data_IF_090017354105
#
_entry.id   IF_090017354105
#
_cell.length_a   1.000
_cell.length_b   1.000
_cell.length_c   1.000
_cell.angle_alpha   90.00
_cell.angle_beta   90.00
_cell.angle_gamma   90.00
#
_symmetry.space_group_name_H-M   'P 1'
#
loop_
_entity.id
_entity.type
_entity.pdbx_description
1 polymer ?
#
# COMPACT_ATOMS: atom_id res chain seq x y z
N UNK A 1 -11.44 -3.93 14.54
CA UNK A 1 -12.50 -5.20 15.85
C UNK A 1 -11.94 -6.50 14.79
N UNK A 2 -11.17 -6.69 13.81
CA UNK A 2 -10.96 -8.33 13.44
C UNK A 2 -9.56 -8.86 13.88
N UNK A 3 -8.82 -7.92 14.47
CA UNK A 3 -8.35 -8.23 15.74
C UNK A 3 -8.23 -8.56 17.70
N UNK A 4 -9.22 -8.50 17.52
CA UNK A 4 -10.26 -8.19 18.34
C UNK A 4 -9.81 -6.83 19.76
N UNK A 5 -9.49 -5.73 18.93
CA UNK A 5 -9.51 -4.24 19.82
C UNK A 5 -10.99 -4.03 18.94
N UNK A 6 -11.43 -2.75 20.08
CA UNK A 6 -12.36 -1.91 19.66
C UNK A 6 -11.62 -0.75 19.92
N UNK A 7 -11.97 -0.52 18.55
CA UNK A 7 -11.13 1.28 18.45
C UNK A 7 -11.43 1.90 18.85
N UNK A 8 -12.77 2.48 19.26
CA UNK A 8 -13.76 3.69 20.00
C UNK A 8 -13.46 3.26 21.34
N UNK A 9 -12.98 2.12 21.86
CA UNK A 9 -13.22 2.31 23.42
C UNK A 9 -11.95 1.79 24.03
N UNK A 10 -10.85 0.78 23.30
CA UNK A 10 -9.77 0.91 23.75
C UNK A 10 -8.62 1.20 23.38
N UNK A 11 -8.76 2.54 22.56
CA UNK A 11 -7.55 3.10 22.63
C UNK A 11 -8.00 5.18 22.10
N UNK A 12 -7.03 5.57 22.09
CA UNK A 12 -7.61 7.38 22.14
C UNK A 12 -6.85 7.61 20.43
N UNK A 13 -7.34 8.21 19.77
CA UNK A 13 -7.07 8.35 18.60
C UNK A 13 -7.07 9.50 18.38
N UNK A 14 -5.58 10.01 17.50
CA UNK A 14 -4.70 11.13 16.82
C UNK A 14 -4.68 11.14 15.41
N UNK A 15 -5.29 12.12 14.85
CA UNK A 15 -6.02 12.31 13.50
C UNK A 15 -5.00 13.35 12.98
N UNK A 16 -3.51 12.98 12.28
CA UNK A 16 -3.08 14.07 11.97
C UNK A 16 -2.13 13.51 10.82
N UNK A 17 -1.54 14.77 10.29
CA UNK A 17 -0.48 14.32 9.25
C UNK A 17 1.14 13.73 9.21
N UNK A 18 1.73 12.93 8.61
CA UNK A 18 3.09 11.96 8.66
C UNK A 18 3.95 13.04 9.93
N UNK A 19 4.29 14.17 9.54
CA UNK A 19 4.98 14.66 10.45
C UNK A 19 4.63 15.12 11.52
N UNK A 20 3.12 15.84 11.51
CA UNK A 20 2.74 16.23 13.49
C UNK A 20 2.69 14.74 13.90
N UNK A 21 2.27 13.37 13.20
CA UNK A 21 1.94 12.57 14.19
C UNK A 21 3.54 11.66 14.92
N UNK A 22 4.64 11.95 14.07
CA UNK A 22 6.21 11.53 13.88
C UNK A 22 6.52 12.66 15.36
N UNK A 23 6.34 13.62 15.12
CA UNK A 23 6.75 14.44 16.49
C UNK A 23 5.72 14.04 17.63
N UNK A 24 4.82 13.84 17.37
CA UNK A 24 3.82 13.72 18.83
C UNK A 24 4.24 12.55 19.49
N UNK A 25 4.87 11.31 18.67
CA UNK A 25 5.26 10.24 19.22
C UNK A 25 6.94 10.27 19.71
N UNK A 26 7.60 10.95 18.89
CA UNK A 26 9.00 11.29 19.56
C UNK A 26 9.02 12.26 20.67
N UNK A 27 7.82 12.83 21.32
CA UNK A 27 7.47 13.95 22.01
C UNK A 27 6.64 13.16 23.27
N UNK A 28 6.19 11.22 23.11
CA UNK A 28 5.93 11.10 24.26
C UNK A 28 4.12 10.59 24.10
N UNK A 29 3.30 11.64 23.54
CA UNK A 29 1.89 12.10 23.31
C UNK A 29 1.40 10.91 22.88
N UNK A 30 2.34 9.88 21.99
CA UNK A 30 1.37 8.99 21.44
C UNK A 30 2.57 7.88 21.33
N UNK A 31 1.52 6.57 21.60
CA UNK A 31 2.19 5.14 22.10
C UNK A 31 2.47 4.23 20.65
N UNK A 32 1.62 4.23 20.04
CA UNK A 32 1.58 3.92 18.45
C UNK A 32 1.15 4.88 17.04
N UNK A 33 1.46 4.45 16.04
CA UNK A 33 1.18 5.26 15.12
C UNK A 33 1.31 4.11 14.00
N UNK A 34 0.19 4.59 12.98
CA UNK A 34 -0.13 4.03 11.63
C UNK A 34 0.84 4.98 10.32
N UNK A 35 1.07 4.93 9.58
CA UNK A 35 1.86 5.59 8.21
C UNK A 35 1.61 4.76 6.75
N UNK A 36 0.52 4.98 6.18
CA UNK A 36 0.33 4.43 5.18
C UNK A 36 0.48 4.81 4.10
N UNK A 37 2.40 4.56 3.96
CA UNK A 37 2.87 5.28 2.69
C UNK A 37 4.10 4.58 2.09
N UNK A 38 4.14 4.46 1.40
CA UNK A 38 5.69 3.84 0.35
C UNK A 38 6.62 3.90 0.94
N UNK A 39 7.45 3.26 1.66
CA UNK A 39 8.88 3.14 1.73
C UNK A 39 9.82 3.58 0.94
N UNK A 40 10.59 4.29 1.46
CA UNK A 40 11.16 5.51 2.70
C UNK A 40 10.53 6.29 2.79
N UNK A 41 9.55 6.45 3.94
CA UNK A 41 8.97 7.52 4.16
C UNK A 41 10.08 8.65 4.93
N UNK A 42 9.77 9.71 4.78
CA UNK A 42 10.38 10.52 5.71
C UNK A 42 10.05 10.81 7.49
N UNK A 43 9.07 11.23 7.32
CA UNK A 43 8.15 11.21 8.79
C UNK A 43 8.65 9.85 9.50
N UNK A 44 8.85 8.47 8.89
CA UNK A 44 9.53 7.59 9.31
C UNK A 44 10.93 7.29 10.28
N UNK A 45 11.32 7.59 8.49
CA UNK A 45 12.97 8.30 8.93
C UNK A 45 13.37 8.86 9.93
N UNK A 46 12.78 10.40 10.11
CA UNK A 46 12.92 10.89 11.16
C UNK A 46 12.60 10.65 12.62
N UNK A 47 11.47 9.46 12.63
CA UNK A 47 11.09 9.01 14.04
C UNK A 47 12.23 7.99 14.28
N UNK A 48 12.51 7.40 13.39
CA UNK A 48 13.14 6.48 14.16
C UNK A 48 14.94 6.83 14.43
N UNK A 49 15.26 7.89 13.52
CA UNK A 49 16.71 8.38 13.78
C UNK A 49 16.48 9.54 15.25
N UNK A 50 15.18 10.06 15.74
CA UNK A 50 15.29 10.59 16.63
C UNK A 50 14.79 10.02 17.92
N UNK A 51 14.28 8.70 17.57
CA UNK A 51 13.77 8.16 19.37
C UNK A 51 15.05 6.78 19.47
N UNK A 52 15.27 6.37 18.29
CA UNK A 52 16.24 5.19 18.12
C UNK A 52 15.93 4.00 19.14
N UNK A 53 16.68 3.71 19.86
CA UNK A 53 15.94 2.07 20.31
C UNK A 53 14.48 2.38 21.22
N UNK A 54 13.88 3.38 21.45
CA UNK A 54 12.79 3.81 22.16
C UNK A 54 11.27 3.57 21.52
N UNK A 55 11.79 3.08 19.98
CA UNK A 55 10.78 3.00 18.94
C UNK A 55 10.95 1.67 18.44
N UNK A 56 10.14 0.53 17.78
CA UNK A 56 10.49 -0.50 17.49
C UNK A 56 8.82 -0.34 15.97
N UNK A 57 9.46 -1.30 15.06
CA UNK A 57 8.87 -1.25 14.13
C UNK A 57 7.81 -2.74 14.15
N UNK A 58 6.88 -2.79 14.11
CA UNK A 58 6.08 -4.11 14.56
C UNK A 58 5.92 -4.77 13.13
N UNK A 59 6.52 -6.09 13.19
CA UNK A 59 5.58 -7.01 11.79
C UNK A 59 3.87 -7.43 12.28
N UNK A 60 3.74 -7.50 11.09
CA UNK A 60 2.42 -8.12 11.28
C UNK A 60 2.46 -9.16 10.58
N UNK A 61 1.79 -10.67 11.27
CA UNK A 61 2.05 -12.25 10.55
C UNK A 61 0.96 -12.29 9.36
N UNK A 62 1.24 -13.30 8.96
CA UNK A 62 -0.03 -14.04 7.96
C UNK A 62 -0.90 -13.97 8.45
N UNK A 63 -1.52 -15.07 9.66
CA UNK A 63 -2.19 -14.89 10.43
C UNK A 63 -3.09 -13.39 10.60
N UNK A 64 -2.35 -12.40 11.29
CA UNK A 64 -3.20 -11.15 11.72
C UNK A 64 -3.44 -10.49 10.48
N UNK A 65 -2.34 -10.73 9.31
CA UNK A 65 -2.47 -9.97 7.50
C UNK A 65 -4.18 -10.45 7.30
N UNK A 66 -4.30 -11.93 7.43
CA UNK A 66 -5.82 -12.47 6.84
C UNK A 66 -6.96 -12.11 7.95
N UNK A 67 -6.37 -11.89 9.36
CA UNK A 67 -7.66 -11.40 9.90
C UNK A 67 -7.87 -10.19 9.70
N UNK A 68 -6.89 -9.02 9.35
CA UNK A 68 -7.10 -7.13 8.82
C UNK A 68 -7.97 -7.58 7.64
N UNK A 69 -7.62 -8.62 6.87
CA UNK A 69 -8.13 -8.73 5.23
C UNK A 69 -9.70 -8.96 5.35
N UNK A 70 -10.20 -9.76 6.03
CA UNK A 70 -11.27 -10.33 6.17
C UNK A 70 -11.93 -11.42 5.25
N UNK A 71 -10.95 -11.77 3.83
CA UNK A 71 -11.59 -11.75 3.08
C UNK A 71 -11.77 -10.75 1.67
N UNK A 72 -11.78 -9.81 2.44
CA UNK A 72 -12.14 -8.80 1.11
C UNK A 72 -11.05 -8.69 -0.05
N UNK A 73 -10.18 -9.08 0.04
CA UNK A 73 -8.84 -9.41 -0.97
C UNK A 73 -8.39 -7.89 -0.95
N UNK A 74 -8.26 -7.05 -0.13
CA UNK A 74 -7.80 -5.41 0.06
C UNK A 74 -6.10 -5.70 -0.05
N UNK A 75 -5.75 -5.87 1.72
CA UNK A 75 -4.06 -6.05 2.01
C UNK A 75 -3.73 -7.38 1.02
N UNK A 76 -2.43 -6.84 0.79
CA UNK A 76 -1.81 -8.15 0.26
C UNK A 76 -0.17 -7.51 1.34
N UNK A 77 0.57 -8.79 1.56
CA UNK A 77 1.72 -8.77 2.15
C UNK A 77 2.78 -8.21 1.21
N UNK A 78 3.55 -7.14 2.38
CA UNK A 78 5.03 -6.01 1.65
C UNK A 78 6.06 -6.38 2.56
N UNK A 79 6.93 -5.94 1.65
CA UNK A 79 8.71 -6.57 2.89
C UNK A 79 9.37 -5.42 2.55
N UNK A 80 9.23 -4.68 3.62
CA UNK A 80 10.41 -3.55 3.79
C UNK A 80 11.72 -4.11 4.42
N UNK A 81 12.64 -3.94 3.26
CA UNK A 81 14.09 -4.69 3.12
C UNK A 81 14.79 -3.91 4.55
N UNK A 82 15.55 -5.11 4.63
CA UNK A 82 16.49 -4.49 5.55
C UNK A 82 17.42 -3.12 5.31
N UNK A 83 17.38 -2.02 6.52
CA UNK A 83 18.54 -1.25 6.11
C UNK A 83 17.50 0.37 5.51
N UNK A 84 16.18 -0.37 5.24
CA UNK A 84 15.38 1.05 4.84
C UNK A 84 15.54 1.77 5.51
N UNK A 85 15.13 1.78 7.01
CA UNK A 85 15.05 3.11 7.87
C UNK A 85 16.38 2.83 8.73
N UNK A 86 17.06 3.91 9.74
CA UNK A 86 17.79 3.67 10.96
C UNK A 86 17.61 2.68 11.84
N UNK A 87 18.27 2.00 11.99
CA UNK A 87 18.46 0.88 13.35
C UNK A 87 17.27 -0.43 13.01
N UNK A 88 16.90 -0.29 11.67
CA UNK A 88 15.94 -1.67 11.07
C UNK A 88 17.39 -2.32 10.38
N UNK A 89 17.61 -3.92 11.02
CA UNK A 89 18.21 -4.45 10.38
C UNK A 89 18.03 -5.99 9.92
N UNK A 90 16.54 -5.94 10.27
CA UNK A 90 15.82 -7.11 9.60
C UNK A 90 14.65 -6.88 8.69
N UNK A 91 14.37 -7.47 7.56
CA UNK A 91 13.39 -7.62 7.00
C UNK A 91 12.38 -7.26 7.76
N UNK A 92 10.91 -6.23 7.76
CA UNK A 92 10.24 -5.91 8.29
C UNK A 92 8.76 -6.28 7.07
N UNK A 93 7.90 -7.32 7.52
CA UNK A 93 6.97 -8.24 7.57
C UNK A 93 5.55 -7.12 7.60
N UNK A 94 4.88 -6.22 6.80
CA UNK A 94 3.94 -5.48 6.85
C UNK A 94 2.78 -6.13 5.69
N UNK A 95 1.43 -4.97 5.94
CA UNK A 95 0.16 -4.91 5.23
C UNK A 95 0.70 -4.09 4.61
N UNK A 96 0.09 -4.01 3.06
CA UNK A 96 0.10 -3.07 2.16
C UNK A 96 -1.23 -2.71 1.43
N UNK A 97 -1.74 -1.60 1.02
CA UNK A 97 -2.39 -1.42 -0.10
C UNK A 97 -1.82 -0.99 -1.19
N UNK A 98 -2.79 -1.24 -2.60
CA UNK A 98 -2.10 -0.59 -3.53
C UNK A 98 -2.74 0.35 -4.15
N UNK A 99 -1.38 1.73 -4.41
CA UNK A 99 -2.60 2.96 -4.93
C UNK A 99 -3.00 2.38 -6.38
N UNK A 100 -3.75 2.81 -6.63
CA UNK A 100 -4.97 3.05 -7.65
C UNK A 100 -5.49 3.53 -8.56
N UNK A 101 -5.46 3.97 -9.91
CA UNK A 101 -5.92 4.88 -10.66
C UNK A 101 -7.40 4.71 -11.18
N UNK A 102 -8.53 5.30 -10.24
CA UNK A 102 -9.36 5.50 -10.45
C UNK A 102 -10.21 6.26 -11.75
N UNK A 103 -11.09 6.04 -12.60
CA UNK A 103 -11.63 6.30 -13.88
C UNK A 103 -12.96 6.77 -13.56
N UNK A 104 -13.67 7.06 -14.31
CA UNK A 104 -15.45 7.31 -14.18
C UNK A 104 -15.56 6.17 -15.26
N UNK A 105 -16.79 5.35 -14.78
CA UNK A 105 -17.12 4.81 -15.96
C UNK A 105 -17.35 5.19 -17.45
N UNK A 106 -17.79 6.26 -17.22
CA UNK A 106 -18.85 6.67 -18.73
C UNK A 106 -16.96 7.10 -19.78
N UNK A 107 -15.92 6.93 -18.80
CA UNK A 107 -14.55 6.87 -20.35
C UNK A 107 -15.09 6.17 -21.04
N UNK A 108 -14.29 6.46 -22.44
CA UNK A 108 -14.80 5.29 -23.37
C UNK A 108 -13.40 4.22 -22.90
N UNK A 109 -14.22 2.94 -23.32
CA UNK A 109 -13.20 1.59 -23.14
C UNK A 109 -11.56 1.93 -24.44
N UNK A 110 -11.87 2.62 -25.36
CA UNK A 110 -10.24 3.13 -26.03
C UNK A 110 -9.12 4.18 -24.98
N UNK A 111 -10.08 4.93 -24.67
CA UNK A 111 -9.02 5.90 -23.81
C UNK A 111 -8.64 5.41 -22.76
N UNK A 112 -9.20 4.33 -21.99
CA UNK A 112 -8.95 3.83 -20.58
C UNK A 112 -7.66 2.90 -21.04
N UNK A 113 -8.36 2.33 -22.39
CA UNK A 113 -7.49 1.00 -23.20
C UNK A 113 -5.66 1.51 -23.43
N UNK A 114 -5.95 2.77 -24.09
CA UNK A 114 -5.09 3.49 -24.32
C UNK A 114 -4.09 4.00 -23.31
N UNK A 115 -4.42 4.38 -21.86
CA UNK A 115 -3.92 4.89 -20.87
C UNK A 115 -3.28 3.80 -19.96
N UNK A 116 -3.82 2.67 -19.95
CA UNK A 116 -3.34 1.83 -19.23
C UNK A 116 -2.48 0.90 -19.73
N UNK A 117 -2.19 1.12 -21.15
CA UNK A 117 -1.07 0.28 -22.22
C UNK A 117 0.35 1.12 -22.00
N UNK A 118 -0.10 2.56 -21.89
CA UNK A 118 1.20 4.00 -22.07
C UNK A 118 1.38 3.82 -20.86
N UNK A 119 1.02 3.42 -19.49
CA UNK A 119 1.50 3.39 -18.55
C UNK A 119 2.42 1.96 -17.99
N UNK A 120 2.40 0.41 -18.55
CA UNK A 120 3.07 -0.10 -18.12
C UNK A 120 3.65 -0.77 -19.45
N UNK A 121 3.69 0.13 -20.38
CA UNK A 121 5.18 0.28 -21.58
C UNK A 121 5.78 1.06 -21.24
N UNK A 122 5.77 2.66 -20.45
CA UNK A 122 6.74 3.23 -20.14
C UNK A 122 7.32 2.99 -18.72
N UNK A 123 7.30 1.56 -18.23
CA UNK A 123 7.78 1.45 -16.39
C UNK A 123 9.16 2.03 -16.67
N UNK A 124 10.03 2.14 -17.29
CA UNK A 124 11.44 2.00 -16.82
C UNK A 124 11.55 3.53 -16.90
N UNK A 125 10.39 4.85 -17.73
CA UNK A 125 10.73 6.32 -17.74
C UNK A 125 9.64 6.58 -16.02
N UNK A 126 8.54 5.90 -15.96
CA UNK A 126 7.79 5.76 -14.19
C UNK A 126 9.08 5.95 -13.36
N UNK A 127 9.74 4.99 -13.49
CA UNK A 127 11.08 4.15 -12.45
C UNK A 127 12.07 5.02 -12.45
N UNK A 128 12.51 6.14 -13.64
CA UNK A 128 13.20 7.22 -12.99
C UNK A 128 12.21 8.55 -12.51
N UNK A 129 11.13 8.24 -12.43
CA UNK A 129 10.41 9.43 -11.67
C UNK A 129 10.58 9.28 -10.18
N UNK A 130 10.09 8.12 -9.67
CA UNK A 130 10.05 7.89 -8.60
C UNK A 130 10.33 6.65 -8.00
N UNK A 131 11.24 6.44 -7.22
CA UNK A 131 11.68 4.78 -6.63
C UNK A 131 10.28 3.93 -6.40
N UNK A 132 9.05 4.40 -5.69
CA UNK A 132 8.43 3.60 -5.20
C UNK A 132 7.31 3.06 -6.70
N UNK A 133 7.57 3.33 -7.87
CA UNK A 133 6.73 2.93 -9.46
C UNK A 133 7.96 1.44 -9.23
N UNK A 134 9.18 1.24 -8.99
CA UNK A 134 10.06 -0.07 -9.06
C UNK A 134 9.21 -1.10 -8.80
N UNK A 135 8.24 -1.37 -8.26
CA UNK A 135 7.16 -2.62 -7.69
C UNK A 135 5.76 -2.30 -8.61
N UNK A 136 5.72 -1.49 -9.69
CA UNK A 136 4.66 -1.42 -10.75
C UNK A 136 4.91 -2.73 -11.65
N UNK A 137 3.78 -3.51 -11.58
CA UNK A 137 4.34 -4.73 -13.07
C UNK A 137 2.90 -5.08 -13.44
N UNK A 138 2.37 -5.38 -14.19
CA UNK A 138 1.15 -5.70 -14.72
C UNK A 138 0.81 -7.36 -13.77
N UNK A 139 1.59 -8.03 -13.52
CA UNK A 139 1.42 -9.20 -12.57
C UNK A 139 0.69 -8.25 -11.15
N UNK A 140 1.30 -7.41 -10.82
CA UNK A 140 0.99 -7.04 -9.22
C UNK A 140 0.02 -6.20 -9.33
N UNK A 141 -0.50 -5.77 -10.82
CA UNK A 141 -1.95 -5.09 -11.01
C UNK A 141 -3.16 -5.33 -10.77
N UNK A 142 -3.12 -6.13 -10.32
CA UNK A 142 -4.41 -7.06 -10.19
C UNK A 142 -4.82 -7.41 -9.06
N UNK A 143 -3.61 -7.08 -8.44
CA UNK A 143 -3.83 -7.57 -6.41
C UNK A 143 -4.30 -6.23 -5.38
N UNK A 144 -5.44 -6.57 -4.88
CA UNK A 144 -5.96 -5.37 -3.82
C UNK A 144 -6.80 -4.55 -4.27
N UNK A 145 -7.09 -4.62 -5.50
CA UNK A 145 -8.10 -3.68 -5.86
C UNK A 145 -9.91 -3.56 -5.19
N UNK A 146 -10.26 -2.59 -4.92
CA UNK A 146 -11.03 -2.43 -4.19
C UNK A 146 -12.43 -2.66 -5.07
N UNK A 147 -12.38 -2.13 -6.45
CA UNK A 147 -14.00 -2.49 -7.47
C UNK A 147 -13.56 -3.03 -9.08
N UNK A 148 -14.18 -3.68 -9.52
CA UNK A 148 -13.76 -4.54 -10.90
C UNK A 148 -13.41 -3.03 -12.02
N UNK A 149 -12.44 -3.82 -12.58
CA UNK A 149 -11.69 -2.83 -13.79
C UNK A 149 -12.63 -2.38 -14.66
N UNK A 150 -12.57 -0.77 -14.99
CA UNK A 150 -12.94 -1.04 -16.13
C UNK A 150 -12.60 -1.67 -17.59
N UNK A 151 -13.94 -1.59 -18.31
CA UNK A 151 -13.99 -2.71 -19.51
C UNK A 151 -11.94 -2.40 -20.51
N UNK A 152 -11.60 -1.18 -20.55
CA UNK A 152 -10.59 -0.79 -21.40
C UNK A 152 -9.22 -1.23 -20.66
N UNK A 153 -9.29 -1.16 -19.28
CA UNK A 153 -7.73 -2.10 -18.29
C UNK A 153 -8.06 -3.42 -18.63
N UNK A 154 -9.50 -4.05 -18.59
CA UNK A 154 -9.60 -5.48 -18.75
C UNK A 154 -9.05 -5.70 -19.86
N UNK A 155 -9.46 -5.17 -21.40
CA UNK A 155 -9.19 -5.84 -22.43
C UNK A 155 -7.57 -5.21 -22.57
N UNK A 156 -7.02 -4.25 -22.00
CA UNK A 156 -4.93 -4.96 -21.76
C UNK A 156 -4.80 -5.76 -20.97
N UNK A 157 -4.94 -5.81 -19.94
CA UNK A 157 -4.34 -7.04 -19.18
C UNK A 157 -4.48 -8.38 -20.03
N UNK A 158 -6.23 -8.57 -20.54
CA UNK A 158 -6.31 -9.91 -21.15
C UNK A 158 -5.18 -9.91 -22.57
N UNK A 159 -5.12 -8.87 -23.10
CA UNK A 159 -4.25 -8.58 -24.56
C UNK A 159 -2.99 -9.69 -24.13
N UNK A 160 -1.83 -8.86 -23.08
CA UNK A 160 -0.99 -9.55 -22.62
C UNK A 160 -0.74 -10.76 -21.96
N UNK A 161 -2.44 -11.50 -21.81
CA UNK A 161 -2.16 -12.79 -21.47
C UNK A 161 -2.60 -12.78 -19.76
N UNK A 162 -2.59 -11.86 -18.94
CA UNK A 162 -2.66 -12.30 -17.71
C UNK A 162 -4.58 -12.78 -17.19
N UNK A 163 -4.08 -13.75 -16.52
CA UNK A 163 -5.56 -14.12 -15.80
C UNK A 163 -6.26 -13.44 -14.70
N UNK A 164 -7.49 -12.59 -15.82
CA UNK A 164 -8.18 -11.86 -14.82
C UNK A 164 -9.31 -12.50 -13.59
N UNK A 165 -8.66 -12.32 -12.18
CA UNK A 165 -9.93 -12.87 -11.49
C UNK A 165 -11.28 -12.42 -11.30
N UNK A 166 -11.99 -13.49 -10.86
CA UNK A 166 -13.84 -12.80 -11.67
C UNK A 166 -14.40 -11.81 -10.77
N UNK A 167 -13.54 -11.57 -9.54
CA UNK A 167 -14.34 -10.33 -8.76
C UNK A 167 -13.74 -9.27 -9.27
N UNK A 168 -13.17 -9.30 -10.31
CA UNK A 168 -12.17 -7.71 -11.13
C UNK A 168 -12.96 -7.72 -12.67
N UNK A 169 -14.02 -7.97 -12.85
CA UNK A 169 -14.76 -7.97 -13.86
C UNK A 169 -16.19 -8.36 -13.93
N UNK A 170 -16.17 -6.95 -14.22
CA UNK A 170 -17.75 -6.30 -14.30
C UNK A 170 -18.67 -6.91 -14.61
N UNK A 171 -20.04 -7.62 -13.96
CA UNK A 171 -21.32 -8.50 -14.59
C UNK A 171 -22.06 -7.42 -15.66
#
# INVERSE_FOLDING_TARGET
NNLGLDIEKDVGLLYAGYGPTADAMINGHIQAVGMGAGPPTGAVTKLLASAGDKVTLLNITDEELKAMDNGRQLWTRYVIPAGTYPGQDADLQTAAQPNFLGVNASISEEHVYLLTKAIYENLVFLNSIHPATKVMSPEAALAGLPAPLHPGALRYYKEIGLNVPAHLIAN
#
